data_IF_571623001064
#
_entry.id   IF_571623001064
#
_cell.length_a   1.000
_cell.length_b   1.000
_cell.length_c   1.000
_cell.angle_alpha   90.00
_cell.angle_beta   90.00
_cell.angle_gamma   90.00
#
_symmetry.space_group_name_H-M   'P 1'
#
loop_
_entity.id
_entity.type
_entity.pdbx_description
1 polymer ?
#
# COMPACT_ATOMS: atom_id res chain seq x y z
N UNK A 1 12.30 0.68 18.19
CA UNK A 1 11.53 1.27 16.83
C UNK A 1 12.71 1.53 16.10
N UNK A 2 13.43 2.47 15.70
CA UNK A 2 14.43 2.51 14.81
C UNK A 2 14.68 1.34 13.59
N UNK A 3 15.72 0.87 14.56
CA UNK A 3 16.47 -0.70 14.23
C UNK A 3 15.21 -1.21 13.41
N UNK A 4 14.05 -1.71 14.02
CA UNK A 4 13.05 -2.60 12.66
C UNK A 4 13.07 -1.59 11.74
N UNK A 5 12.77 -0.15 11.47
CA UNK A 5 12.27 0.18 10.25
C UNK A 5 13.53 0.38 9.39
N UNK A 6 14.91 0.65 9.87
CA UNK A 6 16.58 0.22 9.40
C UNK A 6 16.50 -1.29 8.78
N UNK A 7 15.83 -2.19 9.41
CA UNK A 7 16.06 -3.26 8.79
C UNK A 7 15.44 -3.90 7.63
N UNK A 8 13.91 -3.36 7.53
CA UNK A 8 13.14 -3.41 6.57
C UNK A 8 13.43 -3.02 5.41
N UNK A 9 14.05 -1.66 5.56
CA UNK A 9 14.77 -0.82 4.87
C UNK A 9 15.99 -1.70 4.02
N UNK A 10 16.70 -2.24 4.52
CA UNK A 10 18.37 -3.20 3.91
C UNK A 10 17.82 -3.77 3.03
N UNK A 11 17.03 -4.96 4.38
CA UNK A 11 16.28 -6.11 2.73
C UNK A 11 15.84 -5.54 1.93
N UNK A 12 15.18 -4.40 1.29
CA UNK A 12 14.52 -3.95 0.48
C UNK A 12 15.45 -3.46 -1.05
N UNK A 13 16.69 -3.03 -0.11
CA UNK A 13 17.71 -1.93 -0.64
C UNK A 13 17.96 -2.63 -2.35
N UNK A 14 18.07 -4.01 -2.17
CA UNK A 14 18.59 -4.33 -3.72
C UNK A 14 17.69 -4.19 -4.58
N UNK A 15 16.30 -3.79 -4.22
CA UNK A 15 14.81 -3.88 -4.78
C UNK A 15 14.76 -2.82 -5.27
N UNK A 16 14.95 -1.89 -4.59
CA UNK A 16 14.87 -0.34 -4.86
C UNK A 16 15.05 -0.34 -6.39
N UNK A 17 16.09 -0.30 -7.24
CA UNK A 17 16.58 0.04 -8.26
C UNK A 17 15.73 -0.76 -8.92
N UNK A 18 14.66 -1.54 -9.01
CA UNK A 18 13.49 -1.97 -9.40
C UNK A 18 12.65 -1.04 -9.40
N UNK A 19 12.05 -0.70 -8.17
CA UNK A 19 11.56 0.48 -8.10
C UNK A 19 11.17 1.19 -8.51
N UNK A 20 12.48 1.60 -9.55
CA UNK A 20 12.47 3.11 -10.23
C UNK A 20 12.56 2.54 -11.49
N UNK A 21 12.52 1.17 -12.24
CA UNK A 21 12.79 1.10 -13.20
C UNK A 21 11.55 0.93 -14.26
N UNK A 22 10.73 0.12 -12.93
CA UNK A 22 9.53 -0.68 -13.53
C UNK A 22 8.38 0.65 -13.99
N UNK A 23 8.38 1.42 -12.85
CA UNK A 23 7.45 2.76 -13.56
C UNK A 23 7.83 3.26 -14.56
N UNK A 24 9.39 3.42 -14.96
CA UNK A 24 9.68 4.23 -16.13
C UNK A 24 9.61 2.79 -17.49
N UNK A 25 9.28 2.45 -17.51
CA UNK A 25 9.72 0.79 -18.53
C UNK A 25 8.07 0.96 -18.90
N UNK A 26 7.09 0.75 -17.81
CA UNK A 26 5.82 0.92 -17.88
C UNK A 26 5.28 2.07 -18.40
N UNK A 27 5.57 3.37 -18.19
CA UNK A 27 5.54 4.77 -18.65
C UNK A 27 5.95 4.34 -20.21
N UNK A 28 6.68 4.29 -20.53
CA UNK A 28 7.35 3.82 -22.14
C UNK A 28 6.72 2.79 -23.28
N UNK A 29 5.55 1.81 -22.17
CA UNK A 29 4.94 0.62 -22.83
C UNK A 29 3.58 1.41 -23.66
N UNK A 30 3.11 2.29 -22.64
CA UNK A 30 1.66 2.87 -22.61
C UNK A 30 1.79 3.98 -22.91
N UNK A 31 2.41 4.69 -22.41
CA UNK A 31 2.50 6.47 -22.98
C UNK A 31 0.83 7.01 -21.92
N UNK A 32 -0.05 6.32 -21.17
CA UNK A 32 -0.84 6.67 -20.37
C UNK A 32 -0.18 7.36 -19.13
N UNK A 33 -0.53 8.64 -18.95
CA UNK A 33 0.08 9.47 -17.86
C UNK A 33 -1.15 8.81 -16.44
N UNK A 34 -2.08 8.79 -16.75
CA UNK A 34 -3.43 8.05 -15.34
C UNK A 34 -2.99 6.52 -15.45
N UNK A 35 -2.57 5.88 -16.41
CA UNK A 35 -2.55 4.20 -15.57
C UNK A 35 -1.26 3.96 -15.07
N UNK A 36 0.18 4.72 -15.50
CA UNK A 36 1.06 5.01 -15.00
C UNK A 36 1.15 5.63 -13.56
N UNK A 37 0.46 6.33 -13.38
CA UNK A 37 0.71 6.95 -12.03
C UNK A 37 0.09 6.17 -11.24
N UNK A 38 -1.42 5.26 -11.39
CA UNK A 38 -2.22 4.47 -10.76
C UNK A 38 -1.46 3.48 -10.21
N UNK A 39 -0.51 2.69 -11.57
CA UNK A 39 -0.18 1.54 -10.96
C UNK A 39 1.34 2.03 -10.03
N UNK A 40 2.04 2.50 -10.39
CA UNK A 40 3.10 3.31 -9.41
C UNK A 40 2.52 3.29 -8.36
N UNK A 41 1.64 4.30 -7.94
CA UNK A 41 0.99 5.09 -6.62
C UNK A 41 0.39 3.23 -5.26
N UNK A 42 -0.33 2.15 -6.17
CA UNK A 42 -1.03 1.15 -5.76
C UNK A 42 -0.19 0.16 -5.90
N UNK A 43 0.03 -0.48 -7.02
CA UNK A 43 0.54 -1.63 -7.39
C UNK A 43 2.03 -2.33 -6.62
N UNK A 44 2.94 -1.17 -7.07
CA UNK A 44 4.27 -1.12 -6.84
C UNK A 44 4.20 -0.77 -5.21
N UNK A 45 3.60 -0.28 -4.38
CA UNK A 45 3.96 -0.07 -2.80
C UNK A 45 3.20 -1.39 -2.01
N UNK A 46 1.64 -1.97 -2.72
CA UNK A 46 1.65 -3.40 -2.28
C UNK A 46 2.26 -4.30 -2.78
N UNK A 47 3.15 -4.60 -3.43
CA UNK A 47 4.03 -5.24 -3.61
C UNK A 47 5.44 -5.37 -3.06
N UNK A 48 5.82 -4.20 -2.95
CA UNK A 48 7.02 -3.71 -1.47
C UNK A 48 6.66 -4.48 0.01
N UNK A 49 5.44 -4.24 0.19
CA UNK A 49 5.35 -4.22 1.37
C UNK A 49 4.88 -6.20 1.39
N UNK A 50 4.29 -6.54 0.31
CA UNK A 50 4.11 -7.84 0.75
C UNK A 50 5.45 -8.82 0.64
N UNK A 51 6.11 -8.42 -0.22
CA UNK A 51 7.95 -8.65 -0.18
C UNK A 51 8.23 -8.85 1.32
N UNK A 52 8.63 -7.68 1.96
CA UNK A 52 8.86 -7.73 3.27
C UNK A 52 7.91 -8.43 4.41
N UNK A 53 7.19 -9.07 4.00
CA UNK A 53 5.94 -9.72 4.69
C UNK A 53 6.51 -11.26 4.53
N UNK A 54 7.00 -11.43 3.19
CA UNK A 54 7.17 -12.94 2.37
C UNK A 54 8.47 -12.91 3.41
N UNK A 55 9.95 -11.93 3.68
CA UNK A 55 11.35 -12.11 3.98
C UNK A 55 10.77 -12.29 5.35
N UNK A 56 9.71 -11.72 5.88
CA UNK A 56 9.50 -11.64 7.62
C UNK A 56 9.40 -13.20 7.92
N UNK A 57 8.29 -14.16 7.01
CA UNK A 57 7.75 -15.31 7.15
C UNK A 57 8.98 -16.10 7.13
N UNK A 58 10.12 -16.09 5.88
CA UNK A 58 10.94 -17.13 5.70
C UNK A 58 12.10 -16.96 6.51
N UNK A 59 12.17 -15.78 7.10
CA UNK A 59 13.16 -15.85 8.01
C UNK A 59 12.74 -16.03 9.32
N UNK A 60 11.83 -16.66 10.02
CA UNK A 60 11.07 -17.13 10.97
C UNK A 60 11.30 -15.63 12.22
N UNK A 61 11.19 -14.76 11.59
CA UNK A 61 11.51 -13.47 12.30
C UNK A 61 10.41 -12.85 13.68
N UNK A 62 9.48 -13.37 13.36
CA UNK A 62 8.00 -13.84 14.85
C UNK A 62 9.00 -14.50 15.81
N UNK A 63 9.73 -15.67 15.71
CA UNK A 63 10.24 -16.24 16.89
C UNK A 63 11.34 -15.78 16.99
N UNK A 64 11.74 -14.72 16.41
CA UNK A 64 13.80 -14.41 17.05
C UNK A 64 13.30 -13.10 17.64
N UNK A 65 11.54 -12.32 17.28
CA UNK A 65 11.36 -11.03 17.94
C UNK A 65 10.98 -11.65 19.11
N UNK A 66 10.23 -13.24 19.47
CA UNK A 66 9.75 -12.88 20.72
C UNK A 66 10.92 -13.77 21.98
N UNK A 67 12.12 -13.77 21.77
CA UNK A 67 13.20 -13.83 22.23
C UNK A 67 13.75 -12.51 22.76
N UNK A 68 13.45 -11.31 22.39
CA UNK A 68 13.91 -9.86 22.33
C UNK A 68 12.80 -9.53 23.11
N UNK A 69 13.61 -8.48 24.20
CA UNK A 69 12.66 -7.90 24.69
C UNK A 69 11.64 -6.66 24.51
N UNK A 70 11.06 -6.90 23.15
CA UNK A 70 10.36 -5.76 22.46
C UNK A 70 8.58 -6.00 22.50
N UNK A 71 8.51 -4.56 22.94
CA UNK A 71 6.86 -4.48 23.29
C UNK A 71 6.52 -5.23 21.70
N UNK A 72 5.27 -5.91 21.83
CA UNK A 72 4.83 -6.07 20.41
C UNK A 72 4.22 -5.26 19.91
N UNK A 73 3.59 -3.75 20.65
CA UNK A 73 2.71 -2.60 20.55
C UNK A 73 3.72 -2.00 19.02
N UNK A 74 4.79 -2.09 19.41
CA UNK A 74 5.99 -1.51 18.89
C UNK A 74 6.66 -2.18 17.59
N UNK A 75 6.20 -2.98 17.57
CA UNK A 75 6.16 -3.98 15.66
C UNK A 75 4.97 -3.37 15.11
N UNK A 76 4.04 -3.43 15.44
CA UNK A 76 3.03 -2.91 14.88
C UNK A 76 3.30 -1.73 14.27
N UNK A 77 3.73 -0.52 15.13
CA UNK A 77 3.57 1.08 15.10
C UNK A 77 5.09 0.74 13.54
N UNK A 78 5.89 0.48 13.90
CA UNK A 78 7.06 0.29 13.17
C UNK A 78 6.50 -0.32 11.24
N UNK A 79 6.02 -1.37 11.22
CA UNK A 79 5.05 -1.98 9.95
C UNK A 79 4.07 -1.21 9.66
N UNK A 80 3.11 -0.02 10.29
CA UNK A 80 2.25 0.95 10.03
C UNK A 80 3.27 2.07 9.46
N UNK A 81 4.40 2.60 9.89
CA UNK A 81 5.58 3.91 9.63
C UNK A 81 6.09 3.43 8.36
N UNK A 82 6.42 1.79 8.43
CA UNK A 82 6.46 1.66 7.42
C UNK A 82 6.37 1.47 5.95
N UNK A 83 4.57 1.18 6.04
CA UNK A 83 4.03 1.24 4.89
C UNK A 83 3.27 2.60 4.74
N UNK A 84 3.63 3.46 5.46
CA UNK A 84 3.12 4.97 5.08
C UNK A 84 4.73 6.02 4.09
N UNK A 85 5.88 5.48 5.23
CA UNK A 85 7.16 5.69 4.30
C UNK A 85 7.22 5.61 2.24
N UNK A 86 6.79 3.90 2.52
CA UNK A 86 6.70 3.66 1.29
C UNK A 86 5.67 4.36 -0.30
N UNK A 87 4.62 4.59 0.69
CA UNK A 87 3.64 5.24 0.04
C UNK A 87 3.82 6.59 -0.14
N UNK A 88 4.68 7.18 0.71
CA UNK A 88 5.08 8.83 0.38
C UNK A 88 6.31 8.73 -1.13
N UNK A 89 7.42 7.46 -0.71
CA UNK A 89 8.29 7.26 -1.81
C UNK A 89 7.67 7.22 -3.13
N UNK A 90 6.56 6.01 -2.91
CA UNK A 90 5.92 5.81 -4.31
C UNK A 90 5.29 6.77 -5.39
N UNK A 91 4.92 7.63 -4.20
CA UNK A 91 3.75 8.83 -4.57
C UNK A 91 5.29 9.93 -5.42
N UNK A 92 6.02 9.75 -4.68
CA UNK A 92 7.42 11.10 -5.38
C UNK A 92 8.07 10.74 -6.58
N UNK A 93 7.98 8.98 -6.51
CA UNK A 93 8.25 8.51 -7.69
C UNK A 93 7.40 8.76 -8.78
N UNK A 94 6.02 8.38 -8.35
CA UNK A 94 5.23 8.81 -9.75
C UNK A 94 4.95 10.06 -10.13
N UNK A 95 5.36 11.11 -9.48
CA UNK A 95 5.43 12.35 -9.47
C UNK A 95 6.29 12.82 -10.73
N UNK A 96 7.61 12.36 -10.02
CA UNK A 96 8.74 12.50 -11.60
C UNK A 96 8.68 11.74 -12.88
N UNK A 97 7.90 10.43 -12.58
CA UNK A 97 7.61 10.41 -13.68
C UNK A 97 6.58 10.14 -15.01
N UNK A 98 5.80 11.09 -14.34
CA UNK A 98 4.43 11.31 -14.73
C UNK A 98 4.33 13.26 -14.48
N UNK A 99 4.32 13.57 -13.88
CA UNK A 99 4.46 14.91 -12.99
C UNK A 99 4.98 16.04 -13.67
N UNK A 100 6.26 16.15 -14.09
CA UNK A 100 6.81 16.45 -14.83
C UNK A 100 6.29 17.10 -16.14
N UNK A 101 5.60 16.19 -16.36
CA UNK A 101 5.32 16.55 -18.12
C UNK A 101 4.39 16.92 -17.91
N UNK A 102 3.05 17.32 -17.06
CA UNK A 102 2.17 17.65 -16.70
C UNK A 102 2.13 19.45 -16.72
N UNK A 103 2.34 20.01 -17.46
CA UNK A 103 2.77 21.32 -17.15
C UNK A 103 1.27 22.57 -17.17
N UNK A 104 0.24 21.72 -17.41
CA UNK A 104 -0.74 22.69 -18.06
C UNK A 104 -2.41 21.90 -17.30
N UNK A 105 -2.52 20.68 -17.35
CA UNK A 105 -3.75 20.65 -16.54
C UNK A 105 -3.72 19.50 -14.89
N UNK A 106 -2.60 20.23 -14.15
CA UNK A 106 -2.07 20.19 -13.15
C UNK A 106 -3.52 19.40 -12.20
N UNK A 107 -4.19 20.49 -12.19
CA UNK A 107 -5.75 20.72 -10.96
C UNK A 107 -6.66 19.78 -11.61
N UNK A 108 -6.54 19.13 -12.61
CA UNK A 108 -7.77 18.06 -13.38
C UNK A 108 -7.04 16.70 -13.08
N UNK A 109 -5.72 16.72 -13.25
CA UNK A 109 -5.24 15.59 -13.30
C UNK A 109 -4.72 15.17 -11.49
N UNK A 110 -4.64 15.81 -10.74
CA UNK A 110 -4.51 15.57 -9.00
C UNK A 110 -6.15 15.07 -8.50
N UNK A 111 -7.20 16.17 -9.06
CA UNK A 111 -8.56 15.78 -8.62
C UNK A 111 -9.14 14.17 -9.63
N UNK A 112 -8.62 13.70 -10.14
CA UNK A 112 -9.00 12.77 -11.07
C UNK A 112 -7.92 11.24 -10.76
N UNK A 113 -7.14 11.58 -10.86
CA UNK A 113 -5.70 10.64 -10.91
C UNK A 113 -5.30 10.37 -9.70
N UNK A 114 -4.70 11.42 -9.11
CA UNK A 114 -3.73 11.54 -7.87
C UNK A 114 -4.15 10.98 -6.44
N UNK A 115 -5.22 11.88 -6.45
CA UNK A 115 -5.83 11.82 -5.15
C UNK A 115 -7.19 10.09 -4.58
N UNK A 116 -7.78 10.23 -6.05
CA UNK A 116 -8.46 8.67 -6.11
C UNK A 116 -7.33 7.67 -5.71
N UNK A 117 -6.09 7.70 -6.50
CA UNK A 117 -4.87 6.39 -6.07
C UNK A 117 -4.68 6.42 -5.10
N UNK A 118 -4.15 7.72 -4.44
CA UNK A 118 -3.87 7.46 -3.17
C UNK A 118 -4.48 6.77 -2.23
N UNK A 119 -6.03 7.28 -2.33
CA UNK A 119 -7.33 6.67 -1.33
C UNK A 119 -7.35 5.40 -1.60
N UNK A 120 -7.01 4.57 -2.82
CA UNK A 120 -6.92 3.37 -3.03
C UNK A 120 -5.65 2.62 -2.27
N UNK A 121 -4.79 2.82 -2.34
CA UNK A 121 -3.89 2.58 -1.81
C UNK A 121 -3.71 2.82 0.12
N UNK A 122 -4.37 3.58 0.24
CA UNK A 122 -4.45 4.10 2.22
C UNK A 122 -5.84 3.09 2.01
N UNK A 123 -6.85 2.49 1.58
CA UNK A 123 -7.66 1.75 1.85
C UNK A 123 -7.11 -0.26 1.64
N UNK A 124 -5.98 -0.31 0.73
CA UNK A 124 -5.37 -1.37 0.32
C UNK A 124 -4.92 -1.75 1.63
N UNK A 125 -3.70 -1.00 2.21
CA UNK A 125 -3.39 -0.80 3.36
C UNK A 125 -3.63 -1.18 4.61
N UNK A 126 -4.89 -0.62 4.75
CA UNK A 126 -5.84 -0.77 5.56
C UNK A 126 -6.35 -2.01 6.07
N UNK A 127 -6.84 -2.79 5.51
CA UNK A 127 -6.93 -4.16 5.22
C UNK A 127 -5.95 -5.04 5.31
N UNK A 128 -4.62 -4.91 4.35
CA UNK A 128 -3.44 -6.25 4.11
C UNK A 128 -2.36 -5.88 5.54
N UNK A 129 -2.45 -4.64 5.88
CA UNK A 129 -1.65 -4.69 7.65
C UNK A 129 -2.87 -5.48 8.61
N UNK A 130 -3.61 -5.28 8.74
CA UNK A 130 -4.70 -6.38 10.43
C UNK A 130 -4.71 -7.66 9.82
N UNK A 131 -4.76 -8.16 8.36
CA UNK A 131 -4.74 -9.82 8.04
C UNK A 131 -3.73 -10.44 8.16
N UNK A 132 -2.06 -9.59 7.94
CA UNK A 132 -0.85 -10.00 8.19
C UNK A 132 -1.36 -10.24 9.53
N UNK A 133 -1.02 -9.55 10.19
CA UNK A 133 -0.72 -9.64 11.73
C UNK A 133 -1.98 -11.07 12.38
N UNK A 134 -3.37 -11.14 11.54
CA UNK A 134 -4.12 -12.39 11.98
C UNK A 134 -3.78 -13.44 11.57
N UNK A 135 -3.21 -13.64 10.38
CA UNK A 135 -3.31 -15.17 9.57
C UNK A 135 -1.63 -15.29 9.24
N UNK A 136 -1.04 -14.67 9.01
CA UNK A 136 0.04 -15.05 8.59
C UNK A 136 0.90 -14.35 6.87
N UNK A 137 1.31 -14.65 5.97
CA UNK A 137 1.79 -14.15 5.14
C UNK A 137 1.14 -14.35 3.99
N UNK A 138 1.07 -16.00 4.62
CA UNK A 138 0.27 -16.86 2.89
C UNK A 138 -0.90 -17.05 2.48
N UNK A 139 -1.89 -16.21 4.05
CA UNK A 139 -3.13 -15.70 3.85
C UNK A 139 -3.37 -14.65 3.61
N UNK A 140 -2.46 -13.73 3.84
CA UNK A 140 -2.65 -12.15 3.44
C UNK A 140 -1.84 -12.11 1.79
N UNK A 141 -1.44 -12.80 1.07
CA UNK A 141 -1.14 -12.44 -0.43
C UNK A 141 -2.55 -12.85 -1.10
N UNK A 142 -3.32 -14.41 -0.87
CA UNK A 142 -4.52 -14.79 -1.81
C UNK A 142 -5.52 -13.45 -1.05
N UNK A 143 -5.81 -13.50 0.46
CA UNK A 143 -6.49 -12.11 0.74
C UNK A 143 -6.42 -10.60 0.00
N UNK A 144 -5.11 -10.66 -0.21
CA UNK A 144 -4.88 -9.01 -1.17
C UNK A 144 -4.95 -9.21 -2.37
N UNK A 145 -4.60 -10.12 -3.22
CA UNK A 145 -5.36 -10.54 -4.26
C UNK A 145 -7.09 -10.31 -4.79
N UNK A 146 -7.74 -11.14 -3.54
CA UNK A 146 -8.93 -10.89 -3.58
C UNK A 146 -9.68 -9.59 -3.48
N UNK A 147 -8.90 -8.76 -2.58
CA UNK A 147 -9.51 -7.31 -2.31
C UNK A 147 -8.95 -6.20 -3.45
N UNK A 148 -8.24 -6.69 -4.03
CA UNK A 148 -7.61 -5.85 -5.13
C UNK A 148 -8.76 -6.01 -6.39
N UNK A 149 -8.87 -7.50 -6.65
CA UNK A 149 -9.48 -8.12 -7.72
C UNK A 149 -11.20 -7.75 -7.98
N UNK A 150 -11.36 -8.21 -6.59
CA UNK A 150 -13.29 -8.33 -6.32
C UNK A 150 -14.05 -7.28 -6.93
N UNK A 151 -13.74 -6.27 -6.08
CA UNK A 151 -14.19 -5.12 -6.34
C UNK A 151 -14.40 -4.48 -7.81
N UNK A 152 -13.67 -4.92 -8.44
CA UNK A 152 -13.17 -4.24 -10.29
C UNK A 152 -14.64 -5.26 -10.90
N UNK A 153 -14.35 -6.56 -10.53
CA UNK A 153 -15.04 -7.93 -11.14
C UNK A 153 -16.63 -7.52 -10.87
N UNK A 154 -16.85 -7.02 -9.67
CA UNK A 154 -18.79 -6.87 -9.06
C UNK A 154 -18.65 -5.71 -10.11
N UNK A 155 -18.29 -4.54 -9.93
CA UNK A 155 -18.55 -3.52 -10.48
C UNK A 155 -18.67 -3.52 -11.85
N UNK A 156 -18.17 -4.26 -12.52
CA UNK A 156 -18.03 -4.22 -14.29
C UNK A 156 -18.83 -5.30 -14.50
N UNK A 157 -18.79 -6.55 -13.91
CA UNK A 157 -20.06 -7.19 -14.23
C UNK A 157 -21.65 -7.37 -13.76
N UNK A 158 -21.34 -7.04 -11.92
CA UNK A 158 -22.95 -7.03 -11.88
C UNK A 158 -23.43 -5.61 -11.79
N UNK A 159 -22.77 -4.64 -11.99
CA UNK A 159 -23.48 -3.36 -12.07
C UNK A 159 -23.22 -2.69 -13.74
N UNK A 160 -22.58 -3.02 -14.61
CA UNK A 160 -22.06 -2.32 -15.51
C UNK A 160 -21.34 -1.05 -15.24
N UNK A 161 -21.38 -0.86 -14.78
CA UNK A 161 -20.53 0.54 -14.49
C UNK A 161 -19.24 0.78 -14.81
N UNK A 162 -19.21 1.68 -15.65
CA UNK A 162 -17.76 2.23 -16.71
C UNK A 162 -17.57 3.11 -14.92
N UNK A 163 -16.12 2.36 -14.94
CA UNK A 163 -15.33 2.88 -13.44
C UNK A 163 -14.17 4.60 -14.00
N UNK A 164 -14.26 4.61 -15.05
CA UNK A 164 -14.36 5.92 -15.60
C UNK A 164 -15.48 7.32 -14.98
N UNK A 165 -16.13 6.67 -14.76
CA UNK A 165 -17.43 7.85 -15.32
C UNK A 165 -17.87 8.16 -13.75
N UNK A 166 -17.43 6.85 -12.64
CA UNK A 166 -18.02 7.02 -11.33
C UNK A 166 -17.12 8.59 -10.87
N UNK A 167 -17.42 9.77 -10.90
CA UNK A 167 -17.64 10.63 -10.13
C UNK A 167 -17.93 10.96 -8.83
N UNK A 168 -17.50 10.07 -7.79
CA UNK A 168 -17.46 10.23 -6.49
C UNK A 168 -16.15 11.60 -6.48
N UNK A 169 -17.03 11.92 -5.05
CA UNK A 169 -15.90 13.28 -4.60
C UNK A 169 -14.67 13.18 -3.98
N UNK A 170 -13.48 13.11 -4.91
CA UNK A 170 -12.39 12.58 -4.57
C UNK A 170 -11.67 12.78 -2.97
N UNK A 171 -11.92 14.00 -2.61
CA UNK A 171 -11.67 14.97 -1.19
C UNK A 171 -12.05 13.94 0.26
N UNK A 172 -13.36 13.42 -0.71
CA UNK A 172 -14.22 12.67 0.54
C UNK A 172 -13.63 11.62 0.67
N UNK A 173 -13.40 10.58 -0.59
CA UNK A 173 -13.14 9.20 -0.28
C UNK A 173 -11.50 9.15 0.26
N UNK A 174 -10.54 9.98 0.27
CA UNK A 174 -9.50 10.12 0.48
C UNK A 174 -9.93 10.59 2.07
N UNK A 175 -10.52 11.27 2.24
CA UNK A 175 -10.48 11.44 3.94
C UNK A 175 -11.19 9.91 4.64
N UNK A 176 -11.86 9.59 3.79
CA UNK A 176 -12.50 8.25 4.63
C UNK A 176 -11.41 7.03 4.84
N UNK A 177 -10.41 7.32 3.58
CA UNK A 177 -9.61 6.04 3.04
C UNK A 177 -8.54 5.95 4.45
N UNK A 178 -8.06 7.36 4.73
CA UNK A 178 -7.58 8.26 5.89
C UNK A 178 -8.08 8.05 7.56
N UNK A 179 -9.59 8.01 7.45
CA UNK A 179 -9.96 7.55 9.13
C UNK A 179 -9.98 6.05 8.72
N UNK A 180 -10.07 5.18 7.72
CA UNK A 180 -10.31 3.55 7.82
C UNK A 180 -8.96 3.37 8.36
N UNK A 181 -7.94 3.73 7.80
CA UNK A 181 -6.27 3.67 7.61
C UNK A 181 -6.46 3.65 9.72
N UNK A 182 -6.48 4.60 10.46
CA UNK A 182 -6.16 4.85 11.67
C UNK A 182 -7.01 4.31 12.58
N UNK A 183 -8.73 3.78 11.71
CA UNK A 183 -9.72 2.90 12.41
C UNK A 183 -8.75 1.38 12.70
N UNK A 184 -8.17 0.98 11.24
CA UNK A 184 -7.42 -0.60 11.53
C UNK A 184 -6.13 -0.62 12.12
N UNK A 185 -5.83 0.88 12.55
CA UNK A 185 -4.14 0.79 13.62
C UNK A 185 -4.90 0.66 14.95
N UNK A 186 -6.17 1.49 15.19
CA UNK A 186 -6.71 0.58 16.38
C UNK A 186 -7.19 -0.66 16.78
N UNK A 187 -7.97 -1.24 15.45
CA UNK A 187 -8.38 -2.29 15.55
C UNK A 187 -7.11 -3.61 16.18
N UNK A 188 -5.57 -3.23 14.85
CA UNK A 188 -4.83 -3.97 15.43
C UNK A 188 -4.20 -3.92 16.43
N UNK A 189 -3.92 -2.78 17.07
CA UNK A 189 -3.30 -2.51 18.72
C UNK A 189 -4.36 -3.08 19.81
N UNK A 190 -5.76 -3.17 19.64
CA UNK A 190 -6.78 -3.40 20.52
C UNK A 190 -6.59 -5.59 20.43
N UNK A 191 -6.69 -5.75 19.23
CA UNK A 191 -6.80 -6.98 18.72
C UNK A 191 -5.15 -8.56 19.27
N UNK A 192 -4.71 -7.45 18.68
CA UNK A 192 -2.62 -7.87 20.07
C UNK A 192 -2.80 -7.66 20.87
N UNK A 193 -3.53 -6.78 21.69
CA UNK A 193 -3.44 -6.48 23.30
C UNK A 193 -4.28 -7.89 23.61
N UNK A 194 -5.52 -8.44 23.23
CA UNK A 194 -6.33 -9.66 23.82
C UNK A 194 -5.32 -10.73 23.59
N UNK A 195 -4.19 -10.92 22.38
CA UNK A 195 -4.26 -12.32 22.22
C UNK A 195 -2.63 -12.68 23.24
N UNK A 196 -2.28 -11.39 24.18
CA UNK A 196 -1.72 -11.53 25.45
C UNK A 196 -2.57 -11.46 26.58
N UNK A 197 -3.47 -12.37 26.49
CA UNK A 197 -4.08 -13.45 27.50
C UNK A 197 -4.14 -14.44 27.14
#
# INVERSE_FOLDING_TARGET
>A
MKQLIIKDFIVQRNFFIWYIIYPFLFYMATHDNQSTFTLTTVIIPVMIIMRTFYSDEKNESEKMFTSLPICRKQMIWAKYMFALTILIISVIIAYFTVGVQLRMETVNFIKMTVVPSMSLSFIIFSFMLPIYFMLGYQKTFIMTLVILIAPIFILEVFFKINIKQASFNSVFLFVGAICMMFLSMLVCTKLYERRDL
#
